data_IF_857411399489
#
_entry.id   IF_857411399489
#
_cell.length_a   1.000
_cell.length_b   1.000
_cell.length_c   1.000
_cell.angle_alpha   90.00
_cell.angle_beta   90.00
_cell.angle_gamma   90.00
#
_symmetry.space_group_name_H-M   'P 1'
#
loop_
_entity.id
_entity.type
_entity.pdbx_description
1 polymer ?
#
# COMPACT_ATOMS: atom_id res chain seq x y z
N UNK A 1 14.12 11.43 2.87
CA UNK A 1 13.33 11.00 1.87
C UNK A 1 13.40 9.79 1.66
N UNK A 2 13.39 8.85 2.26
CA UNK A 2 13.96 7.39 2.18
C UNK A 2 12.30 6.54 2.83
N UNK A 3 12.27 6.63 4.04
CA UNK A 3 11.20 5.92 4.85
C UNK A 3 9.97 5.33 4.27
N UNK A 4 9.12 6.20 3.51
CA UNK A 4 8.22 6.06 2.79
C UNK A 4 8.59 4.55 2.00
N UNK A 5 9.51 5.30 0.83
CA UNK A 5 10.07 3.77 -0.37
C UNK A 5 10.10 2.81 0.61
N UNK A 6 11.20 2.69 1.54
CA UNK A 6 12.03 1.39 2.25
C UNK A 6 10.74 0.49 2.75
N UNK A 7 9.33 1.54 3.72
CA UNK A 7 8.26 0.89 4.24
C UNK A 7 7.56 0.42 3.32
N UNK A 8 7.51 0.68 1.68
CA UNK A 8 6.31 0.37 0.77
C UNK A 8 7.35 -1.13 0.35
N UNK A 9 8.83 -1.22 0.23
CA UNK A 9 9.56 -2.24 -0.18
C UNK A 9 9.91 -3.47 0.96
N UNK A 10 9.66 -3.02 1.94
CA UNK A 10 9.49 -3.87 3.55
C UNK A 10 8.19 -4.41 4.01
N UNK A 11 7.38 -3.99 2.98
CA UNK A 11 5.73 -4.56 3.03
C UNK A 11 4.65 -4.12 3.80
N UNK A 12 5.07 -3.06 4.62
CA UNK A 12 4.42 -2.52 5.59
C UNK A 12 3.20 -1.35 4.78
N UNK A 13 3.26 -0.93 3.49
CA UNK A 13 2.34 -0.03 2.87
C UNK A 13 2.54 -0.75 1.72
N UNK A 14 1.03 -1.06 1.39
CA UNK A 14 0.70 -1.41 -0.20
C UNK A 14 1.73 -0.49 -1.31
N UNK A 15 2.08 -1.23 -2.27
CA UNK A 15 3.13 -0.90 -3.51
C UNK A 15 2.49 0.10 -4.23
N UNK A 16 1.08 -0.44 -4.14
CA UNK A 16 -0.06 0.48 -4.97
C UNK A 16 -0.85 1.69 -4.60
N UNK A 17 -1.15 1.24 -3.10
CA UNK A 17 -1.96 3.19 -3.03
C UNK A 17 -1.01 3.80 -1.60
N UNK A 18 0.25 3.01 -1.25
CA UNK A 18 0.77 3.43 0.19
C UNK A 18 0.27 3.46 1.20
N UNK A 19 -0.83 2.85 1.35
CA UNK A 19 -1.77 2.36 2.81
C UNK A 19 -1.40 1.35 3.01
N UNK A 20 -1.13 1.68 4.55
CA UNK A 20 -0.77 0.91 5.37
C UNK A 20 -1.93 -0.21 5.54
N UNK A 21 -1.08 -1.90 5.24
CA UNK A 21 -1.86 -3.07 5.49
C UNK A 21 -1.88 -3.64 6.75
N UNK A 22 -0.93 -4.07 7.49
CA UNK A 22 -1.03 -5.09 8.86
C UNK A 22 0.41 -4.22 9.55
N UNK A 23 0.81 -3.61 9.38
CA UNK A 23 2.30 -3.59 9.85
C UNK A 23 3.52 -4.59 10.12
N UNK A 24 3.06 -5.37 9.37
CA UNK A 24 4.07 -6.62 9.30
C UNK A 24 4.76 -6.31 7.58
N UNK A 25 6.40 -6.26 8.38
CA UNK A 25 7.19 -6.52 7.61
C UNK A 25 7.60 -7.74 7.19
N UNK A 26 6.65 -8.50 5.87
CA UNK A 26 7.24 -9.04 4.90
C UNK A 26 8.55 -9.44 4.32
N UNK A 27 9.17 -8.09 4.44
CA UNK A 27 10.32 -7.72 3.27
C UNK A 27 10.23 -8.07 2.19
N UNK A 28 8.97 -7.73 1.18
CA UNK A 28 8.82 -8.05 0.24
C UNK A 28 7.58 -6.68 -0.32
N UNK A 29 7.45 -6.04 -0.96
CA UNK A 29 5.99 -5.38 -1.52
C UNK A 29 4.79 -6.38 -1.93
N UNK A 30 4.36 -5.93 -1.03
CA UNK A 30 2.67 -6.27 -1.30
C UNK A 30 1.37 -5.64 -1.18
N UNK A 31 0.49 -6.13 -1.87
CA UNK A 31 -0.38 -5.11 -2.27
C UNK A 31 -1.73 -5.28 -1.05
N UNK A 32 -2.42 -4.65 -0.74
CA UNK A 32 -3.22 -4.18 0.25
C UNK A 32 -4.68 -4.95 -0.24
N UNK A 33 -5.58 -5.44 0.21
CA UNK A 33 -7.00 -6.38 0.33
C UNK A 33 -7.61 -5.67 -0.72
N UNK A 34 -7.87 -4.35 -1.06
CA UNK A 34 -8.09 -3.66 -1.96
C UNK A 34 -7.70 -3.49 -3.14
N UNK A 35 -6.50 -3.50 -3.40
CA UNK A 35 -5.33 -3.72 -4.66
C UNK A 35 -5.21 -5.01 -5.15
N UNK A 36 -5.14 -6.41 -4.44
CA UNK A 36 -5.14 -7.47 -4.79
C UNK A 36 -6.30 -7.99 -5.22
N UNK A 37 -7.28 -7.65 -4.83
CA UNK A 37 -8.69 -7.66 -5.73
C UNK A 37 -8.66 -7.20 -6.93
N UNK A 38 -8.97 -7.84 -7.88
CA UNK A 38 -9.50 -7.43 -9.23
C UNK A 38 -10.74 -6.51 -9.22
N UNK A 39 -11.29 -5.57 -8.13
CA UNK A 39 -12.50 -5.02 -8.14
C UNK A 39 -12.32 -3.69 -9.09
N UNK A 40 -13.73 -4.37 -10.20
CA UNK A 40 -14.07 -2.87 -10.70
C UNK A 40 -13.98 -1.43 -10.47
N UNK A 41 -13.38 -0.70 -10.97
CA UNK A 41 -13.32 0.86 -11.05
C UNK A 41 -13.71 1.26 -9.64
N UNK A 42 -13.50 1.45 -8.07
CA UNK A 42 -13.58 1.85 -7.30
C UNK A 42 -12.68 2.82 -7.07
N UNK A 43 -12.47 4.18 -7.78
CA UNK A 43 -12.03 5.57 -6.95
C UNK A 43 -11.76 5.36 -5.75
N UNK A 44 -10.21 4.98 -5.20
CA UNK A 44 -10.05 5.16 -3.38
C UNK A 44 -9.67 7.14 -3.42
N UNK A 45 -10.45 8.31 -2.94
CA UNK A 45 -10.61 9.11 -2.59
C UNK A 45 -9.68 9.42 -1.44
N UNK A 46 -8.69 9.99 -1.59
CA UNK A 46 -8.34 10.69 -0.28
C UNK A 46 -6.81 11.01 -0.73
N UNK A 47 -6.18 12.41 -0.49
CA UNK A 47 -6.65 13.30 0.65
C UNK A 47 -6.46 14.41 0.04
N UNK A 48 -7.08 15.52 0.36
CA UNK A 48 -6.97 16.83 0.48
C UNK A 48 -6.17 17.38 1.47
N UNK A 49 -5.41 18.53 0.47
CA UNK A 49 -4.20 19.53 1.52
C UNK A 49 -4.58 21.08 0.81
#
# INVERSE_FOLDING_TARGET
MGEIAEMMLNGLLCEQCGCLIDGEETGHPRKCEDCAKPKKRRKKAKRNE
#
